data_IF_057682893999
#
_entry.id   IF_057682893999
#
_cell.length_a   1.000
_cell.length_b   1.000
_cell.length_c   1.000
_cell.angle_alpha   90.00
_cell.angle_beta   90.00
_cell.angle_gamma   90.00
#
_symmetry.space_group_name_H-M   'P 1'
#
loop_
_entity.id
_entity.type
_entity.pdbx_description
1 polymer ?
#
# COMPACT_ATOMS: atom_id res chain seq x y z
N UNK A 1 -1.26 -11.87 -2.39
CA UNK A 1 -0.10 -10.99 -2.65
C UNK A 1 0.31 -11.00 -4.06
N UNK A 2 1.22 -11.92 -4.33
CA UNK A 2 1.75 -11.82 -5.99
C UNK A 2 0.76 -11.47 -7.24
N UNK A 3 -0.38 -12.35 -6.92
CA UNK A 3 -1.87 -12.53 -7.74
C UNK A 3 -2.00 -11.01 -7.72
N UNK A 4 -2.91 -10.46 -6.57
CA UNK A 4 -3.35 -9.19 -6.50
C UNK A 4 -2.51 -7.96 -7.59
N UNK A 5 -0.82 -8.12 -6.72
CA UNK A 5 -0.30 -7.34 -7.57
C UNK A 5 0.00 -7.48 -8.94
N UNK A 6 0.09 -8.22 -9.64
CA UNK A 6 -0.26 -9.07 -11.20
C UNK A 6 -1.99 -8.46 -11.65
N UNK A 7 -2.70 -8.38 -11.03
CA UNK A 7 -4.04 -8.07 -11.36
C UNK A 7 -4.03 -6.84 -11.96
N UNK A 8 -3.95 -6.33 -10.24
CA UNK A 8 -4.20 -4.52 -9.49
C UNK A 8 -2.79 -3.31 -10.15
N UNK A 9 -2.08 -4.11 -11.06
CA UNK A 9 -1.06 -3.27 -11.22
C UNK A 9 0.05 -3.71 -12.77
N UNK A 10 -0.53 -4.82 -13.16
CA UNK A 10 0.46 -5.65 -13.82
C UNK A 10 1.48 -6.12 -13.32
N UNK A 11 2.31 -5.86 -12.32
CA UNK A 11 3.62 -6.08 -11.40
C UNK A 11 3.85 -7.39 -11.25
N UNK A 12 4.88 -7.70 -12.25
CA UNK A 12 5.40 -8.95 -11.30
C UNK A 12 6.20 -8.88 -10.14
N UNK A 13 6.03 -9.40 -8.98
CA UNK A 13 6.61 -8.63 -7.80
C UNK A 13 7.53 -10.30 -7.07
N UNK A 14 8.54 -9.88 -6.12
CA UNK A 14 9.31 -10.98 -5.52
C UNK A 14 9.05 -10.59 -3.84
N UNK A 15 9.09 -11.25 -3.30
CA UNK A 15 8.57 -10.88 -1.40
C UNK A 15 10.17 -10.82 -1.22
N UNK A 16 10.45 -9.36 -0.63
CA UNK A 16 11.73 -9.42 0.57
C UNK A 16 11.58 -9.59 1.66
N UNK A 17 10.60 -8.93 2.27
CA UNK A 17 10.12 -9.62 3.38
C UNK A 17 8.73 -9.47 4.08
N UNK A 18 8.20 -10.17 5.28
CA UNK A 18 6.72 -9.77 6.17
C UNK A 18 7.21 -9.14 6.87
N UNK A 19 6.54 -7.28 6.62
CA UNK A 19 6.67 -6.47 7.38
C UNK A 19 5.89 -6.50 8.90
N UNK A 20 4.49 -6.86 8.53
CA UNK A 20 3.60 -6.81 9.64
C UNK A 20 1.97 -6.33 9.13
N UNK A 21 1.36 -6.49 10.11
CA UNK A 21 0.00 -6.58 10.01
C UNK A 21 -0.79 -4.92 10.13
N UNK A 22 -1.82 -4.77 9.83
CA UNK A 22 -2.43 -3.77 9.58
C UNK A 22 -4.10 -4.03 9.88
N UNK A 23 -4.32 -3.76 11.00
CA UNK A 23 -5.62 -3.63 11.46
C UNK A 23 -6.60 -2.75 11.41
N UNK A 24 -8.04 -2.52 10.80
CA UNK A 24 -8.48 -1.28 10.44
C UNK A 24 -9.62 -1.58 11.18
N UNK A 25 -9.72 -0.23 12.14
CA UNK A 25 -10.44 -0.07 13.48
C UNK A 25 -11.31 1.46 13.02
N UNK A 26 -10.92 2.12 12.12
CA UNK A 26 -12.04 3.20 11.93
C UNK A 26 -13.11 3.25 10.82
N UNK A 27 -13.68 2.11 10.54
CA UNK A 27 -14.45 2.08 10.13
C UNK A 27 -15.82 1.30 10.72
N UNK A 28 -16.70 2.43 11.84
CA UNK A 28 -17.50 2.03 12.95
C UNK A 28 -18.66 1.22 11.88
N UNK A 29 -19.21 1.45 10.69
CA UNK A 29 -20.28 0.74 10.35
C UNK A 29 -19.88 -0.13 9.18
N UNK A 30 -18.78 -0.46 9.37
CA UNK A 30 -18.46 -1.73 7.84
C UNK A 30 -19.13 -3.02 8.61
N UNK A 31 -19.31 -3.83 7.87
CA UNK A 31 -19.89 -5.44 8.78
C UNK A 31 -18.74 -6.21 8.68
N UNK A 32 -17.51 -5.63 8.53
CA UNK A 32 -16.61 -6.35 8.12
C UNK A 32 -15.28 -6.23 9.01
N UNK A 33 -14.28 -7.22 10.19
CA UNK A 33 -13.26 -6.95 10.47
C UNK A 33 -12.27 -6.88 9.67
N UNK A 34 -11.90 -6.20 9.21
CA UNK A 34 -10.26 -6.28 8.23
C UNK A 34 -8.83 -6.22 8.36
N UNK A 35 -8.12 -7.63 8.54
CA UNK A 35 -6.93 -7.10 8.93
C UNK A 35 -5.93 -7.30 7.52
N UNK A 36 -4.88 -6.66 7.09
CA UNK A 36 -3.91 -7.17 5.99
C UNK A 36 -2.81 -7.19 6.85
N UNK A 37 -1.86 -8.16 5.38
CA UNK A 37 -0.85 -8.60 6.03
C UNK A 37 0.18 -7.81 4.92
N UNK A 38 1.13 -6.97 5.49
CA UNK A 38 1.92 -6.06 4.71
C UNK A 38 3.36 -6.35 4.07
N UNK A 39 3.92 -6.77 2.74
CA UNK A 39 5.16 -7.24 2.32
C UNK A 39 5.60 -6.12 1.43
N UNK A 40 6.93 -6.19 1.88
CA UNK A 40 8.12 -5.36 1.53
C UNK A 40 8.20 -6.52 -0.01
N UNK A 41 8.30 -5.68 -1.38
CA UNK A 41 8.51 -6.53 -2.14
C UNK A 41 9.14 -5.67 -3.81
N UNK A 42 9.65 -6.49 -4.37
CA UNK A 42 11.09 -5.97 -5.50
C UNK A 42 10.26 -6.05 -6.91
N UNK A 43 9.69 -5.16 -7.67
CA UNK A 43 9.38 -5.43 -8.95
C UNK A 43 10.72 -6.27 -10.06
N UNK A 44 9.99 -7.20 -10.48
CA UNK A 44 10.90 -8.37 -11.35
C UNK A 44 11.27 -7.00 -12.36
N UNK A 45 10.57 -6.65 -13.23
CA UNK A 45 11.21 -5.66 -14.25
C UNK A 45 9.86 -4.25 -13.42
N UNK A 46 10.69 -3.03 -14.26
CA UNK A 46 10.09 -1.92 -14.23
C UNK A 46 9.04 -1.33 -15.66
N UNK A 47 8.17 -2.50 -15.62
CA UNK A 47 6.99 -2.57 -16.85
C UNK A 47 6.66 -0.77 -16.63
N UNK A 48 5.10 -1.05 -18.01
CA UNK A 48 4.37 0.13 -17.54
C UNK A 48 3.29 -0.67 -16.40
N UNK A 49 2.61 0.34 -15.45
CA UNK A 49 1.62 -0.14 -14.91
C UNK A 49 0.21 -0.25 -15.50
N UNK A 50 -0.66 -1.51 -15.25
CA UNK A 50 -1.72 -2.17 -16.22
C UNK A 50 -2.82 -1.89 -14.66
N UNK A 51 -3.77 -0.95 -14.73
CA UNK A 51 -4.66 -1.11 -13.57
C UNK A 51 -5.99 -2.05 -13.97
N UNK A 52 -6.34 -2.72 -13.00
CA UNK A 52 -7.64 -3.61 -13.59
C UNK A 52 -8.88 -2.75 -13.30
N UNK A 53 -9.42 -1.42 -13.09
CA UNK A 53 -10.12 -0.73 -12.95
C UNK A 53 -11.04 -0.05 -11.62
N UNK A 54 -10.33 -0.67 -10.81
CA UNK A 54 -10.97 -0.88 -9.47
C UNK A 54 -10.20 0.60 -8.81
N UNK A 55 -9.38 0.92 -9.52
CA UNK A 55 -7.85 2.72 -9.38
C UNK A 55 -8.34 3.44 -10.35
N UNK A 56 -8.66 4.55 -9.84
CA UNK A 56 -8.69 5.29 -11.31
C UNK A 56 -7.27 5.99 -11.37
N UNK A 57 -6.10 6.20 -10.80
CA UNK A 57 -4.81 6.32 -10.98
C UNK A 57 -4.00 5.30 -9.69
N UNK A 58 -2.58 5.09 -10.37
CA UNK A 58 -1.98 5.18 -9.60
C UNK A 58 -0.01 5.65 -9.43
N UNK A 59 0.42 6.37 -9.05
CA UNK A 59 1.33 6.85 -8.72
C UNK A 59 2.69 6.47 -7.71
N UNK A 60 3.82 7.22 -7.54
CA UNK A 60 4.92 6.77 -6.51
C UNK A 60 4.76 7.90 -6.08
N UNK A 61 5.31 7.66 -4.43
CA UNK A 61 5.26 8.39 -3.70
C UNK A 61 6.76 8.73 -2.75
N UNK A 62 7.38 9.77 -2.84
CA UNK A 62 8.56 10.14 -1.62
C UNK A 62 7.92 9.96 -0.43
N UNK A 63 6.81 10.53 -0.05
CA UNK A 63 5.85 11.01 1.14
C UNK A 63 4.71 10.31 1.18
N UNK A 64 4.28 10.43 2.59
CA UNK A 64 2.84 9.51 2.62
C UNK A 64 1.46 10.14 2.23
N UNK A 65 0.53 10.15 0.80
CA UNK A 65 -0.51 11.75 0.78
C UNK A 65 -1.45 11.83 2.12
N UNK A 66 -1.69 13.03 2.07
CA UNK A 66 -2.36 13.55 3.11
C UNK A 66 -3.63 12.81 3.25
N UNK A 67 -3.99 12.53 2.25
CA UNK A 67 -5.54 11.50 2.31
C UNK A 67 -5.44 10.09 2.51
N UNK A 68 -4.17 9.73 3.22
CA UNK A 68 -4.08 8.15 3.31
C UNK A 68 -4.96 7.47 4.50
N UNK A 69 -5.58 6.62 4.56
CA UNK A 69 -5.98 5.83 5.20
C UNK A 69 -5.57 5.94 6.98
N UNK A 70 -5.83 6.38 8.36
CA UNK A 70 -5.21 6.81 9.45
C UNK A 70 -4.16 5.42 9.72
N UNK A 71 -5.01 4.02 9.93
CA UNK A 71 -3.85 2.68 10.16
C UNK A 71 -3.10 2.87 8.99
N UNK A 72 -3.15 2.58 7.78
CA UNK A 72 -1.99 2.46 6.90
C UNK A 72 -0.83 3.60 7.13
N UNK A 73 -1.26 4.92 7.31
CA UNK A 73 -0.21 6.33 7.71
C UNK A 73 0.30 5.57 8.80
N UNK A 74 -0.18 5.01 10.18
CA UNK A 74 0.23 4.93 11.15
C UNK A 74 0.97 3.42 11.02
N UNK A 75 0.83 2.73 10.50
CA UNK A 75 1.38 1.34 9.88
C UNK A 75 3.22 1.83 9.37
N UNK A 76 2.39 2.74 8.14
CA UNK A 76 4.03 3.21 7.40
C UNK A 76 4.94 3.78 8.40
N UNK A 77 4.74 5.13 9.07
CA UNK A 77 4.97 5.46 9.68
C UNK A 77 6.11 4.75 10.69
N UNK A 78 5.36 3.73 11.47
CA UNK A 78 6.33 2.72 12.92
C UNK A 78 7.02 1.90 12.33
N UNK A 79 6.61 1.28 10.97
CA UNK A 79 7.36 0.00 10.45
C UNK A 79 8.56 0.09 9.50
N UNK A 80 8.28 1.46 8.95
CA UNK A 80 8.99 1.70 7.50
C UNK A 80 9.74 3.12 7.90
N UNK A 81 9.63 3.88 8.76
CA UNK A 81 10.26 5.59 9.45
C UNK A 81 10.13 6.31 8.26
N UNK A 82 8.87 6.52 7.17
CA UNK A 82 8.26 7.38 7.00
C UNK A 82 8.23 8.70 7.75
N UNK A 83 8.66 9.77 7.08
CA UNK A 83 8.47 10.99 8.08
C UNK A 83 7.20 11.50 7.75
N UNK A 84 6.46 12.19 9.02
CA UNK A 84 4.90 12.93 8.58
C UNK A 84 5.24 13.99 8.15
N UNK A 85 4.38 13.80 6.87
CA UNK A 85 4.52 15.15 6.14
C UNK A 85 5.56 15.50 5.46
N UNK A 86 6.05 15.58 4.08
CA UNK A 86 6.68 15.87 2.64
C UNK A 86 5.66 17.08 2.19
N UNK A 87 5.71 18.53 2.19
CA UNK A 87 5.48 19.10 1.38
C UNK A 87 5.50 18.76 -0.03
N UNK A 88 4.59 18.91 -0.50
CA UNK A 88 5.09 19.02 -2.49
C UNK A 88 4.27 20.81 -2.83
N UNK A 89 5.89 21.62 -3.18
CA UNK A 89 5.75 22.45 -3.71
C UNK A 89 4.62 22.62 -4.93
#
# INVERSE_FOLDING_TARGET
MRRVAKEETGSQVRVIDAVGLIEYRSFKNHYSQDISVAFLVKRKKLGAIDLDGHADKYDFFDAIPSNTIKEQRDFLVSHLGFAKGGKID
#
